data_IF_636830908355
#
_entry.id   IF_636830908355
#
_cell.length_a   1.000
_cell.length_b   1.000
_cell.length_c   1.000
_cell.angle_alpha   90.00
_cell.angle_beta   90.00
_cell.angle_gamma   90.00
#
_symmetry.space_group_name_H-M   'P 1'
#
loop_
_entity.id
_entity.type
_entity.pdbx_description
1 polymer ?
#
# COMPACT_ATOMS: atom_id res chain seq x y z
N UNK A 1 -3.21 -18.05 26.22
CA UNK A 1 -2.51 -18.55 24.90
C UNK A 1 -3.50 -17.58 23.94
N UNK A 2 -2.28 -16.78 23.48
CA UNK A 2 -3.14 -15.92 22.31
C UNK A 2 -2.61 -16.63 20.77
N UNK A 3 -4.13 -16.45 20.59
CA UNK A 3 -3.99 -17.06 18.93
C UNK A 3 -3.34 -15.67 18.09
N UNK A 4 -1.95 -16.18 17.77
CA UNK A 4 -1.24 -15.32 17.08
C UNK A 4 -2.26 -15.59 15.44
N UNK A 5 -2.66 -15.03 15.28
CA UNK A 5 -4.00 -15.08 14.30
C UNK A 5 -3.01 -14.86 12.58
N UNK A 6 -2.11 -15.69 12.48
CA UNK A 6 -1.29 -15.61 11.37
C UNK A 6 -1.92 -15.80 10.24
N UNK A 7 -2.65 -14.67 9.57
CA UNK A 7 -2.48 -15.06 8.17
C UNK A 7 -2.35 -15.85 7.05
N UNK A 8 -3.18 -16.70 6.78
CA UNK A 8 -2.32 -17.92 6.24
C UNK A 8 -1.40 -17.56 4.78
N UNK A 9 -1.10 -16.56 4.53
CA UNK A 9 -0.27 -15.62 3.62
C UNK A 9 0.63 -14.50 3.99
N UNK A 10 1.72 -14.90 4.08
CA UNK A 10 2.95 -13.30 4.53
C UNK A 10 1.93 -12.15 3.00
N UNK A 11 1.87 -10.86 3.69
CA UNK A 11 0.95 -9.58 3.02
C UNK A 11 2.34 -9.43 2.92
N UNK A 12 2.71 -8.72 1.40
CA UNK A 12 3.55 -8.45 0.35
C UNK A 12 4.13 -7.56 1.29
N UNK A 13 3.34 -6.05 2.29
CA UNK A 13 3.69 -5.36 2.60
C UNK A 13 3.05 -5.15 3.96
N UNK A 14 4.21 -4.49 5.33
CA UNK A 14 3.44 -4.51 6.54
C UNK A 14 2.79 -3.09 7.23
N UNK A 15 2.34 -2.85 8.41
CA UNK A 15 1.65 -1.57 8.82
C UNK A 15 2.97 -1.28 9.28
N UNK A 16 2.85 -0.01 9.07
CA UNK A 16 3.87 1.25 9.18
C UNK A 16 5.00 1.08 7.65
N UNK A 17 4.54 0.60 6.91
CA UNK A 17 5.49 0.51 5.73
C UNK A 17 5.01 1.71 4.74
N UNK A 18 5.85 2.39 4.30
CA UNK A 18 5.51 3.26 3.48
C UNK A 18 5.61 2.88 2.05
N UNK A 19 4.62 3.02 0.94
CA UNK A 19 4.52 2.43 -0.40
C UNK A 19 4.11 3.66 -1.45
N UNK A 20 3.96 3.31 -2.52
CA UNK A 20 3.89 3.71 -3.74
C UNK A 20 2.28 3.59 -4.36
N UNK A 21 1.24 4.77 -4.10
CA UNK A 21 0.41 4.09 -4.76
C UNK A 21 0.42 4.62 -6.32
N UNK A 22 -0.03 3.39 -7.17
CA UNK A 22 0.10 3.28 -8.53
C UNK A 22 -1.38 3.32 -9.22
N UNK A 23 -1.73 4.54 -8.86
CA UNK A 23 -3.13 4.84 -9.52
C UNK A 23 -4.22 4.29 -10.08
N UNK A 24 -4.29 2.56 -9.80
CA UNK A 24 -5.10 2.20 -10.73
C UNK A 24 -6.51 1.67 -9.99
N UNK A 25 -6.65 1.53 -9.08
CA UNK A 25 -8.08 1.27 -8.52
C UNK A 25 -7.89 1.69 -6.68
N UNK A 26 -8.96 2.38 -6.09
CA UNK A 26 -9.70 2.51 -5.14
C UNK A 26 -10.98 1.54 -5.01
N UNK A 27 -11.38 1.27 -3.71
CA UNK A 27 -12.65 0.42 -3.78
C UNK A 27 -14.04 1.07 -4.00
N UNK A 28 -13.83 2.39 -4.14
CA UNK A 28 -14.63 3.53 -4.81
C UNK A 28 -14.68 3.72 -5.72
N UNK A 29 -14.20 2.78 -6.84
CA UNK A 29 -13.48 3.49 -8.06
C UNK A 29 -12.81 4.64 -8.67
N UNK A 30 -12.91 5.37 -7.83
CA UNK A 30 -11.74 6.72 -7.62
C UNK A 30 -10.60 6.47 -8.80
N UNK A 31 -10.36 6.70 -9.77
CA UNK A 31 -8.95 7.18 -10.10
C UNK A 31 -7.98 7.98 -9.38
N UNK A 32 -6.76 7.36 -8.51
CA UNK A 32 -6.07 8.30 -7.88
C UNK A 32 -4.75 8.63 -8.58
N UNK A 33 -4.48 9.64 -8.54
CA UNK A 33 -3.41 10.09 -9.20
C UNK A 33 -1.82 8.97 -8.61
N UNK A 34 -1.15 8.83 -9.93
CA UNK A 34 -0.14 7.93 -10.09
C UNK A 34 0.83 8.44 -9.09
N UNK A 35 1.62 7.52 -8.16
CA UNK A 35 2.95 8.08 -7.41
C UNK A 35 2.44 8.30 -5.90
N UNK A 36 1.06 8.68 -5.74
CA UNK A 36 1.22 8.72 -3.92
C UNK A 36 1.86 7.95 -3.06
N UNK A 37 2.73 8.65 -2.77
CA UNK A 37 3.03 8.18 -0.85
C UNK A 37 2.38 8.25 0.12
N UNK A 38 2.08 6.99 0.71
CA UNK A 38 1.98 7.11 2.15
C UNK A 38 2.44 5.95 2.19
N UNK A 39 1.51 5.77 4.18
CA UNK A 39 2.09 4.59 4.72
C UNK A 39 0.58 3.36 5.16
N UNK A 40 1.30 2.64 4.75
CA UNK A 40 -0.14 1.17 5.33
C UNK A 40 -0.40 1.21 7.13
N UNK A 41 -1.34 1.86 7.04
CA UNK A 41 -2.21 1.58 8.46
C UNK A 41 -2.90 0.43 8.91
N UNK A 42 -3.45 -0.33 7.79
CA UNK A 42 -4.06 -1.31 8.11
C UNK A 42 -4.39 -2.58 6.97
N UNK A 43 -3.97 -3.95 7.35
CA UNK A 43 -4.02 -4.98 6.34
C UNK A 43 -5.26 -5.92 6.71
N UNK A 44 -5.70 -6.18 5.26
CA UNK A 44 -6.76 -7.09 5.54
C UNK A 44 -6.92 -7.98 4.49
N UNK A 45 -6.53 -9.11 4.45
CA UNK A 45 -7.14 -10.38 3.73
C UNK A 45 -8.43 -10.83 3.55
N UNK A 46 -8.94 -10.98 2.19
CA UNK A 46 -10.15 -11.39 1.86
C UNK A 46 -10.19 -12.81 0.70
N UNK A 47 -11.14 -13.75 1.30
CA UNK A 47 -10.42 -15.05 0.22
C UNK A 47 -10.87 -15.20 -0.97
N UNK A 48 -11.99 -13.45 -1.11
CA UNK A 48 -12.52 -13.55 -2.85
C UNK A 48 -11.60 -12.62 -3.69
N UNK A 49 -10.60 -11.64 -3.19
CA UNK A 49 -9.86 -10.61 -3.29
C UNK A 49 -8.67 -10.57 -2.99
N UNK A 50 -7.82 -11.46 -2.28
CA UNK A 50 -6.86 -11.23 -1.89
C UNK A 50 -6.80 -10.02 -0.61
N UNK A 51 -5.23 -9.56 -0.79
CA UNK A 51 -4.91 -8.71 0.07
C UNK A 51 -5.52 -6.79 -0.14
N UNK A 52 -5.72 -6.76 0.78
CA UNK A 52 -6.36 -5.07 0.90
C UNK A 52 -5.17 -4.30 2.06
N UNK A 53 -5.41 -2.92 1.39
CA UNK A 53 -4.56 -2.26 2.49
C UNK A 53 -5.07 -0.79 3.14
N UNK A 54 -5.00 -0.51 3.71
CA UNK A 54 -5.22 0.70 4.19
C UNK A 54 -3.99 1.62 4.11
N UNK A 55 -4.03 2.71 3.01
CA UNK A 55 -3.06 3.47 3.32
C UNK A 55 -3.31 4.72 3.72
N UNK A 56 -2.80 5.50 3.98
CA UNK A 56 -2.79 6.92 4.36
C UNK A 56 -1.90 7.54 3.88
N UNK A 57 -2.54 8.56 2.73
CA UNK A 57 -2.19 9.09 2.04
C UNK A 57 -1.14 10.51 2.54
N UNK A 58 -0.48 10.92 2.03
CA UNK A 58 0.47 12.81 2.43
C UNK A 58 -0.52 13.78 2.47
N UNK A 59 -1.75 13.51 2.25
CA UNK A 59 -2.57 14.53 2.00
C UNK A 59 -3.42 14.48 3.44
N UNK A 60 -3.52 13.41 4.42
CA UNK A 60 -3.76 12.78 5.75
C UNK A 60 -5.19 11.90 5.10
N UNK A 61 -5.43 11.48 3.87
CA UNK A 61 -6.60 10.81 3.76
C UNK A 61 -6.02 9.09 3.94
N UNK A 62 -7.36 8.70 4.52
CA UNK A 62 -6.84 6.75 4.51
C UNK A 62 -8.14 6.66 3.36
N UNK A 63 -7.29 5.65 2.08
CA UNK A 63 -8.19 5.03 1.36
C UNK A 63 -7.45 3.41 1.56
N UNK A 64 -8.47 2.65 1.15
CA UNK A 64 -8.41 1.29 0.52
C UNK A 64 -8.08 1.04 -0.71
N UNK A 65 -6.76 0.26 -0.42
CA UNK A 65 -6.22 -0.35 -2.36
C UNK A 65 -5.93 -1.75 -2.11
N UNK A 66 -6.13 -2.17 -3.50
CA UNK A 66 -5.58 -3.58 -3.69
C UNK A 66 -4.11 -3.49 -3.34
N UNK A 67 -4.05 -4.65 -3.38
CA UNK A 67 -1.86 -4.90 -3.42
C UNK A 67 -1.91 -5.13 -4.58
N UNK A 68 -2.71 -4.70 -5.78
CA UNK A 68 -2.09 -4.76 -7.16
C UNK A 68 -1.74 -3.17 -7.51
N UNK A 69 -2.68 -2.20 -6.73
CA UNK A 69 -2.46 -0.65 -6.73
C UNK A 69 -1.50 0.08 -5.51
N UNK A 70 -1.01 -1.53 -5.19
CA UNK A 70 0.29 -0.94 -4.05
C UNK A 70 1.50 -1.40 -4.57
N UNK A 71 2.70 -0.37 -4.46
CA UNK A 71 3.96 -0.93 -4.79
C UNK A 71 5.17 -0.38 -3.76
N UNK A 72 6.15 -1.34 -3.25
CA UNK A 72 7.17 -0.90 -2.22
C UNK A 72 7.44 0.50 -2.71
N UNK A 73 7.44 0.93 -1.42
CA UNK A 73 8.39 2.70 -1.78
C UNK A 73 10.03 2.39 -2.66
N UNK A 74 10.30 3.02 -3.77
CA UNK A 74 11.41 2.70 -4.25
C UNK A 74 12.18 4.06 -4.48
N UNK A 75 13.18 5.05 -3.94
CA UNK A 75 13.23 5.90 -3.98
C UNK A 75 14.46 5.61 -5.55
N UNK A 76 13.77 6.76 -5.97
CA UNK A 76 14.25 6.87 -7.10
C UNK A 76 15.45 7.63 -7.11
N UNK A 77 16.39 7.25 -6.50
CA UNK A 77 17.99 8.19 -6.29
C UNK A 77 18.63 8.48 -7.38
N UNK A 78 18.18 9.57 -7.72
CA UNK A 78 18.51 10.70 -9.36
C UNK A 78 20.23 10.80 -8.92
N UNK A 79 21.15 10.24 -8.76
CA UNK A 79 22.42 10.41 -8.68
C UNK A 79 22.72 11.29 -10.03
N UNK A 80 22.55 12.51 -9.77
CA UNK A 80 23.14 13.56 -10.30
C UNK A 80 24.81 13.79 -10.36
N UNK A 81 24.97 12.86 -11.00
CA UNK A 81 26.52 13.20 -10.92
C UNK A 81 26.67 14.37 -11.83
N UNK A 82 27.04 15.59 -11.00
CA UNK A 82 27.65 16.79 -11.64
C UNK A 82 29.26 16.23 -11.23
N UNK A 83 29.60 16.02 -12.12
CA UNK A 83 30.69 16.12 -12.40
C UNK A 83 31.45 16.64 -13.82
#
# INVERSE_FOLDING_TARGET
>A
MSAENKLPYPSKFRMGEEVTVKGSYTEEGKKFTFGALGVVRKIKHTPKRGWRFVVELHDGELKWFYQKSVQKYKPKFVISSVL
#
